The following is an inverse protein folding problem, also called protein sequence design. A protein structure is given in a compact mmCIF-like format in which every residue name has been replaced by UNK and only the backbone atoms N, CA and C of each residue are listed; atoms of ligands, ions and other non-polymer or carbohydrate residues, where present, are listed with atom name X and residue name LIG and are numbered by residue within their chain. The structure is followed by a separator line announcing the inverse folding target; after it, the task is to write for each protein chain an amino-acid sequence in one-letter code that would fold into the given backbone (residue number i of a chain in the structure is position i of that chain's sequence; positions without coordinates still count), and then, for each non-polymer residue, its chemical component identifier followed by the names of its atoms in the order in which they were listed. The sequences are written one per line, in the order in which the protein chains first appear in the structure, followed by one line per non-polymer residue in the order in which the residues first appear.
data_IF_212902292661
#
_entry.id   IF_212902292661
#
_cell.length_a   1.000
_cell.length_b   1.000
_cell.length_c   1.000
_cell.angle_alpha   90.00
_cell.angle_beta   90.00
_cell.angle_gamma   90.00
#
_symmetry.space_group_name_H-M   'P 1'
#
loop_
_entity.id
_entity.type
_entity.pdbx_description
1 polymer ?
#
# COMPACT_ATOMS: atom_id res chain seq x y z
N UNK A 1 -48.07 78.84 -9.49
CA UNK A 1 -47.93 77.90 -9.77
C UNK A 1 -46.36 77.06 -9.59
N UNK A 2 -45.35 77.83 -9.98
CA UNK A 2 -43.61 77.79 -10.01
C UNK A 2 -43.28 76.87 -8.89
N UNK A 3 -44.24 77.98 -7.01
CA UNK A 3 -43.28 77.75 -5.62
C UNK A 3 -43.81 75.85 -5.44
N UNK A 4 -45.21 75.95 -5.83
CA UNK A 4 -45.70 75.12 -5.52
C UNK A 4 -45.04 73.18 -6.26
N UNK A 5 -44.45 73.55 -7.21
CA UNK A 5 -43.43 72.92 -7.69
C UNK A 5 -42.32 72.02 -7.28
N UNK A 6 -41.59 73.20 -7.17
CA UNK A 6 -40.08 73.42 -6.04
C UNK A 6 -40.32 72.60 -4.38
N UNK A 7 -41.61 73.21 -3.95
CA UNK A 7 -41.84 72.49 -2.62
C UNK A 7 -42.32 71.19 -2.72
N UNK A 8 -42.94 69.96 -3.61
CA UNK A 8 -42.65 68.74 -3.97
C UNK A 8 -41.57 68.30 -4.19
N UNK A 9 -40.71 68.36 -4.93
CA UNK A 9 -39.47 67.98 -5.51
C UNK A 9 -38.90 67.90 -4.33
N UNK A 10 -38.12 69.54 -3.31
CA UNK A 10 -37.60 69.15 -1.89
C UNK A 10 -38.18 68.15 -1.25
N UNK A 11 -39.41 67.89 -1.01
CA UNK A 11 -39.81 66.78 -0.06
C UNK A 11 -39.84 65.58 0.04
N UNK A 12 -39.90 65.31 -1.83
CA UNK A 12 -39.54 64.03 -1.99
C UNK A 12 -38.00 63.51 -2.27
N UNK A 13 -37.19 64.42 -2.74
CA UNK A 13 -35.17 64.63 -2.21
C UNK A 13 -35.33 63.84 -0.51
N UNK A 14 -35.90 64.63 0.07
CA UNK A 14 -35.44 64.97 1.52
C UNK A 14 -35.91 63.58 2.50
N UNK A 15 -36.96 62.73 1.41
CA UNK A 15 -37.89 61.28 1.73
C UNK A 15 -36.97 60.55 1.64
N UNK A 16 -36.49 60.80 0.58
CA UNK A 16 -35.57 59.85 -0.32
C UNK A 16 -33.64 59.62 0.21
N UNK A 17 -33.57 60.86 0.43
CA UNK A 17 -32.51 60.73 1.40
C UNK A 17 -32.25 60.20 3.16
N UNK A 18 -33.29 60.47 3.28
CA UNK A 18 -34.18 59.71 4.86
C UNK A 18 -34.60 58.25 4.99
N UNK A 19 -34.80 57.96 3.58
CA UNK A 19 -34.80 56.45 3.57
C UNK A 19 -33.63 55.63 3.08
N UNK A 20 -32.76 56.19 2.48
CA UNK A 20 -31.28 56.14 2.21
C UNK A 20 -30.32 55.62 3.45
N UNK A 21 -30.08 57.13 4.34
CA UNK A 21 -30.16 57.14 5.40
C UNK A 21 -30.45 55.96 6.14
N UNK A 22 -31.33 55.88 6.39
CA UNK A 22 -32.33 54.39 7.44
C UNK A 22 -31.61 53.63 6.63
N UNK A 23 -31.18 52.65 5.38
CA UNK A 23 -31.23 52.02 4.92
C UNK A 23 -29.92 51.28 5.14
N UNK A 24 -29.07 52.46 5.30
CA UNK A 24 -27.44 52.82 5.55
C UNK A 24 -27.38 52.24 7.00
N UNK A 25 -27.72 52.54 7.76
CA UNK A 25 -28.11 52.30 9.38
C UNK A 25 -28.26 50.93 9.40
N UNK A 26 -29.48 50.41 8.55
CA UNK A 26 -29.91 48.90 9.02
C UNK A 26 -28.89 48.22 7.92
N UNK A 27 -28.06 48.32 7.25
CA UNK A 27 -27.30 47.76 6.22
C UNK A 27 -25.83 47.21 7.60
N UNK A 28 -25.63 48.65 8.09
CA UNK A 28 -24.40 48.52 8.99
C UNK A 28 -24.69 47.48 10.12
N UNK A 29 -26.05 47.96 10.72
CA UNK A 29 -26.73 47.32 11.97
C UNK A 29 -26.38 45.51 11.46
N UNK A 30 -27.25 45.09 10.72
CA UNK A 30 -27.00 43.94 10.21
C UNK A 30 -25.40 42.81 9.84
N UNK A 31 -24.57 44.32 9.55
CA UNK A 31 -23.25 43.92 9.48
C UNK A 31 -22.49 43.03 10.95
N UNK A 32 -22.88 44.61 11.87
CA UNK A 32 -22.14 44.30 13.03
C UNK A 32 -22.53 43.23 13.32
N UNK A 33 -24.13 42.97 13.99
CA UNK A 33 -24.65 41.85 14.19
C UNK A 33 -24.24 40.27 13.59
N UNK A 34 -24.30 40.14 12.18
CA UNK A 34 -23.46 39.22 11.76
C UNK A 34 -21.78 38.91 12.54
N UNK A 35 -20.77 39.88 12.82
CA UNK A 35 -19.84 39.77 13.03
C UNK A 35 -20.06 39.02 14.41
N UNK A 36 -20.96 40.05 15.44
CA UNK A 36 -20.81 39.38 16.73
C UNK A 36 -21.48 38.11 16.91
N UNK A 37 -22.03 37.69 16.08
CA UNK A 37 -22.84 36.15 15.83
C UNK A 37 -21.48 35.23 15.61
N UNK A 38 -20.97 35.69 14.64
CA UNK A 38 -19.32 35.08 13.88
C UNK A 38 -18.38 34.53 15.38
N UNK A 39 -18.41 35.83 16.03
CA UNK A 39 -17.37 35.61 17.07
C UNK A 39 -17.73 35.43 18.09
N UNK A 40 -19.22 35.14 18.32
CA UNK A 40 -19.92 34.17 19.35
C UNK A 40 -19.65 33.18 19.22
N UNK A 41 -19.63 32.19 18.27
CA UNK A 41 -19.56 31.11 18.04
C UNK A 41 -18.00 30.68 17.69
N UNK A 42 -16.99 31.26 17.57
CA UNK A 42 -15.84 31.30 17.78
C UNK A 42 -15.48 31.12 19.06
N UNK A 43 -15.64 32.23 19.89
CA UNK A 43 -15.35 32.08 21.16
C UNK A 43 -15.54 30.65 22.17
N UNK A 44 -17.03 30.44 21.64
CA UNK A 44 -17.63 28.71 21.97
C UNK A 44 -17.09 27.74 22.06
N UNK A 45 -16.13 27.55 20.73
CA UNK A 45 -15.27 26.85 20.41
C UNK A 45 -14.20 26.66 21.15
N UNK A 46 -13.65 28.13 20.99
CA UNK A 46 -12.34 28.53 22.41
C UNK A 46 -12.91 28.30 23.45
N UNK A 47 -13.91 28.21 23.88
CA UNK A 47 -14.19 27.96 25.63
C UNK A 47 -14.65 26.41 25.42
N UNK A 48 -14.74 25.57 24.37
CA UNK A 48 -14.97 24.25 24.72
C UNK A 48 -13.39 23.44 24.67
N UNK A 49 -12.72 24.06 23.46
CA UNK A 49 -11.38 23.57 23.74
C UNK A 49 -10.78 23.57 25.00
N UNK A 50 -10.44 25.14 25.41
CA UNK A 50 -10.47 25.05 26.72
C UNK A 50 -10.62 24.57 27.85
N UNK A 51 -12.32 24.48 28.14
CA UNK A 51 -12.87 23.64 29.13
C UNK A 51 -12.27 22.35 28.97
N UNK A 52 -11.99 21.40 27.56
CA UNK A 52 -11.27 20.32 27.84
C UNK A 52 -10.00 20.17 28.17
N UNK A 53 -9.23 20.98 28.14
CA UNK A 53 -8.01 21.39 28.77
C UNK A 53 -8.02 21.54 30.47
N UNK A 54 -9.07 22.23 31.05
CA UNK A 54 -9.33 22.38 32.19
C UNK A 54 -10.23 21.26 33.13
N UNK A 55 -10.29 20.41 32.86
CA UNK A 55 -10.88 19.14 33.50
C UNK A 55 -9.61 18.59 34.51
N UNK A 56 -9.79 18.99 35.86
CA UNK A 56 -8.97 18.20 36.73
C UNK A 56 -8.98 17.29 37.00
N UNK A 57 -8.49 16.42 35.83
CA UNK A 57 -8.08 15.50 35.81
C UNK A 57 -6.29 15.43 36.63
N UNK A 58 -6.46 15.78 37.35
CA UNK A 58 -5.06 15.72 38.10
C UNK A 58 -4.25 14.34 37.43
N UNK A 59 -3.75 14.27 36.95
CA UNK A 59 -2.64 13.15 37.15
C UNK A 59 -1.23 13.03 38.26
N UNK A 60 -2.24 13.15 39.00
CA UNK A 60 -1.40 12.63 40.24
C UNK A 60 -0.86 11.14 40.32
N UNK A 61 -1.74 10.44 39.42
CA UNK A 61 -1.72 8.65 39.57
C UNK A 61 -2.41 8.29 40.59
N UNK A 62 -3.02 8.95 41.82
CA UNK A 62 -3.00 8.46 42.65
C UNK A 62 -4.42 7.16 42.64
N UNK A 63 -4.86 7.25 41.45
CA UNK A 63 -5.66 5.91 41.17
C UNK A 63 -5.73 5.35 40.00
N UNK A 64 -4.36 5.92 39.38
CA UNK A 64 -4.05 4.52 38.53
C UNK A 64 -3.62 3.18 38.51
N UNK A 65 -4.13 2.14 38.70
CA UNK A 65 -3.72 1.15 39.04
C UNK A 65 -3.11 0.42 37.68
N UNK A 66 -1.59 0.85 37.91
CA UNK A 66 -0.79 0.13 36.35
C UNK A 66 -0.93 -1.58 36.61
N UNK A 67 -1.86 -2.07 36.21
CA UNK A 67 -1.29 -3.22 35.49
C UNK A 67 -0.25 -3.61 34.98
N UNK A 68 1.01 -4.04 35.63
CA UNK A 68 2.17 -4.19 34.54
C UNK A 68 1.51 -6.02 33.90
N UNK A 69 1.48 -6.28 32.80
CA UNK A 69 1.11 -7.62 32.27
C UNK A 69 2.18 -8.97 32.98
N UNK A 70 1.96 -9.38 32.89
CA UNK A 70 2.59 -10.74 33.68
C UNK A 70 4.02 -11.15 32.89
N UNK A 71 3.80 -10.95 31.81
CA UNK A 71 4.74 -11.58 30.56
C UNK A 71 6.11 -10.30 31.22
N UNK A 72 5.38 -9.34 31.16
CA UNK A 72 6.73 -7.70 31.38
C UNK A 72 6.88 -8.26 33.05
N UNK A 73 6.18 -8.60 33.73
CA UNK A 73 6.87 -8.90 35.29
C UNK A 73 8.10 -9.97 35.22
N UNK A 74 7.36 -11.02 34.50
CA UNK A 74 8.80 -12.25 34.64
C UNK A 74 9.84 -12.04 33.74
N UNK A 75 10.19 -10.79 32.66
CA UNK A 75 11.17 -10.37 31.99
C UNK A 75 11.76 -9.89 32.84
N UNK A 76 11.06 -8.61 33.36
CA UNK A 76 11.38 -7.74 34.55
C UNK A 76 12.74 -8.59 35.41
N UNK A 77 11.72 -9.13 35.95
CA UNK A 77 12.56 -10.13 37.23
C UNK A 77 13.57 -10.99 36.69
N UNK A 78 13.93 -11.68 35.41
CA UNK A 78 14.81 -11.65 34.84
C UNK A 78 15.93 -10.82 34.58
N UNK A 79 15.97 -9.82 34.02
CA UNK A 79 16.21 -9.02 33.11
C UNK A 79 16.51 -7.50 34.62
N UNK A 80 16.25 -8.14 35.52
CA UNK A 80 16.48 -7.07 37.07
C UNK A 80 17.95 -7.35 37.28
N UNK A 81 19.08 -7.73 36.95
CA UNK A 81 20.42 -7.72 37.09
C UNK A 81 20.90 -6.79 36.04
N UNK A 82 20.41 -6.57 35.01
CA UNK A 82 21.36 -5.26 34.26
C UNK A 82 21.29 -4.01 33.97
N UNK A 83 19.86 -3.49 33.79
CA UNK A 83 19.23 -2.24 33.25
C UNK A 83 18.89 -1.54 34.64
N UNK A 84 18.77 -1.83 35.95
CA UNK A 84 18.10 -1.05 36.58
C UNK A 84 18.66 -0.41 37.89
N UNK A 85 19.02 0.45 38.16
CA UNK A 85 19.48 0.76 39.00
C UNK A 85 19.12 1.82 40.51
N UNK A 86 17.85 1.76 40.61
CA UNK A 86 17.01 1.94 41.52
C UNK A 86 15.71 1.06 41.76
N UNK A 87 15.14 1.16 43.06
CA UNK A 87 14.08 0.40 43.72
C UNK A 87 12.71 1.30 42.75
N UNK A 88 11.66 0.78 42.19
CA UNK A 88 10.46 1.18 41.60
C UNK A 88 9.45 2.19 42.72
N UNK A 89 9.90 1.37 44.00
CA UNK A 89 9.34 2.22 45.00
C UNK A 89 10.58 2.97 46.07
N UNK A 90 10.43 3.82 46.64
CA UNK A 90 11.23 4.29 46.79
C UNK A 90 10.86 5.89 48.31
N UNK A 91 10.84 5.55 49.23
CA UNK A 91 10.05 5.72 51.05
C UNK A 91 8.84 5.78 50.53
N UNK A 92 7.66 5.01 50.05
CA UNK A 92 6.54 4.70 49.71
C UNK A 92 5.90 5.01 48.90
N UNK A 93 6.87 5.71 48.21
CA UNK A 93 6.21 6.82 46.89
C UNK A 93 7.04 5.81 45.31
N UNK A 94 6.40 5.80 44.60
CA UNK A 94 6.62 5.48 43.38
C UNK A 94 7.80 6.62 42.80
N UNK A 95 9.26 5.70 42.36
CA UNK A 95 10.24 6.46 41.85
C UNK A 95 10.05 6.25 40.16
N UNK A 96 9.44 7.79 39.78
CA UNK A 96 8.92 8.34 38.55
C UNK A 96 10.11 8.20 37.55
N UNK A 97 11.07 7.94 38.00
CA UNK A 97 12.40 8.01 36.83
C UNK A 97 12.52 6.60 36.60
N UNK A 98 12.65 5.78 37.46
CA UNK A 98 12.52 4.01 37.27
C UNK A 98 11.46 3.86 36.48
N UNK A 99 10.33 4.43 37.06
CA UNK A 99 9.21 4.09 35.80
C UNK A 99 9.17 4.31 34.76
N UNK A 100 9.74 5.38 34.40
CA UNK A 100 10.17 6.32 32.96
C UNK A 100 11.23 5.17 32.29
N UNK A 101 12.02 5.21 32.50
CA UNK A 101 13.45 4.30 32.22
C UNK A 101 12.61 2.88 32.03
N UNK A 102 12.19 2.45 32.90
CA UNK A 102 11.57 0.94 32.65
C UNK A 102 10.16 0.96 31.39
N UNK A 103 9.26 1.93 31.23
CA UNK A 103 8.30 1.94 29.53
C UNK A 103 9.54 2.42 28.65
N UNK A 104 10.51 3.07 28.88
CA UNK A 104 11.35 3.20 27.61
C UNK A 104 12.15 1.91 27.09
N UNK A 105 12.57 1.08 28.16
CA UNK A 105 12.70 -0.36 27.53
C UNK A 105 11.93 -1.02 27.53
N UNK A 106 10.58 -0.95 27.71
CA UNK A 106 9.74 -1.69 27.21
C UNK A 106 9.23 -1.69 26.29
N UNK A 107 9.12 -0.40 25.61
CA UNK A 107 8.48 0.30 24.40
C UNK A 107 9.76 0.12 23.63
N UNK A 108 10.78 -0.09 23.79
CA UNK A 108 12.35 -0.39 22.95
C UNK A 108 11.95 -1.98 22.75
N UNK A 109 11.98 -2.68 23.72
CA UNK A 109 11.95 -4.06 23.64
C UNK A 109 10.80 -4.46 22.49
N UNK A 110 9.26 -3.86 22.51
CA UNK A 110 8.14 -4.53 21.72
C UNK A 110 9.08 -3.66 20.04
N UNK A 111 9.30 -2.55 20.19
CA UNK A 111 9.43 -2.43 18.86
C UNK A 111 10.45 -3.13 18.30
N UNK A 112 12.14 -3.66 18.53
CA UNK A 112 12.44 -4.21 18.31
C UNK A 112 12.29 -5.45 17.74
N UNK A 113 11.70 -6.39 18.66
CA UNK A 113 10.46 -7.93 18.66
C UNK A 113 9.52 -7.48 17.53
N UNK A 114 8.68 -6.34 17.49
CA UNK A 114 7.74 -6.43 16.27
C UNK A 114 8.86 -6.02 14.76
N UNK A 115 10.15 -5.61 15.04
CA UNK A 115 10.21 -5.26 13.72
C UNK A 115 11.29 -6.82 13.16
N UNK A 116 11.79 -7.45 14.13
CA UNK A 116 12.51 -8.99 14.28
C UNK A 116 11.00 -9.65 13.28
N UNK A 117 10.30 -9.68 13.91
CA UNK A 117 8.79 -9.95 13.76
C UNK A 117 8.10 -9.88 12.02
N UNK A 118 8.16 -8.59 11.75
CA UNK A 118 8.03 -8.02 10.17
C UNK A 118 9.11 -8.68 9.46
N UNK A 119 10.15 -8.12 9.76
CA UNK A 119 11.30 -9.03 8.61
C UNK A 119 11.98 -10.18 8.63
N UNK A 120 11.03 -11.18 9.39
CA UNK A 120 11.25 -12.84 9.21
C UNK A 120 9.85 -13.09 8.13
N UNK A 121 8.94 -12.41 8.58
CA UNK A 121 7.64 -12.79 7.77
C UNK A 121 8.41 -12.24 5.95
N UNK A 122 9.27 -11.21 5.63
CA UNK A 122 8.89 -10.56 4.49
C UNK A 122 10.50 -11.40 4.01
N UNK A 123 11.16 -12.22 4.91
CA UNK A 123 12.63 -13.03 4.51
C UNK A 123 11.62 -14.39 4.11
N UNK A 124 10.62 -14.80 4.58
CA UNK A 124 10.36 -15.93 4.45
C UNK A 124 9.84 -15.80 3.14
N UNK A 125 8.76 -14.92 2.78
CA UNK A 125 8.26 -14.36 1.19
C UNK A 125 8.98 -14.56 -0.01
N UNK A 126 10.33 -13.70 0.66
CA UNK A 126 10.98 -13.30 -0.14
C UNK A 126 11.96 -14.95 -1.01
N UNK A 127 12.51 -16.02 0.19
CA UNK A 127 12.46 -17.19 0.33
C UNK A 127 11.83 -18.02 -0.54
N UNK A 128 10.48 -17.84 -0.39
CA UNK A 128 9.46 -18.70 -1.18
C UNK A 128 9.54 -18.17 -2.55
N UNK A 129 9.12 -17.42 -2.73
CA UNK A 129 9.51 -16.59 -4.38
C UNK A 129 10.76 -16.87 -5.21
N UNK A 130 11.56 -16.89 -4.42
CA UNK A 130 13.47 -17.45 -5.10
C UNK A 130 13.24 -19.05 -5.66
N UNK A 131 12.33 -19.55 -4.22
CA UNK A 131 11.93 -21.02 -4.68
C UNK A 131 11.59 -21.11 -5.88
N UNK A 132 9.93 -20.93 -6.33
CA UNK A 132 9.65 -20.98 -6.75
C UNK A 132 9.81 -20.12 -8.28
N UNK A 133 10.68 -19.17 -8.30
CA UNK A 133 11.67 -18.56 -9.38
C UNK A 133 12.63 -20.08 -9.96
N UNK A 134 13.28 -20.59 -8.66
CA UNK A 134 14.05 -21.37 -9.22
C UNK A 134 13.90 -22.79 -9.73
N UNK A 135 12.70 -23.27 -9.21
CA UNK A 135 11.95 -24.62 -9.93
C UNK A 135 11.58 -24.05 -11.28
N UNK A 136 11.41 -23.10 -11.54
CA UNK A 136 10.61 -22.61 -13.12
C UNK A 136 11.43 -22.59 -13.63
N UNK A 137 12.82 -22.11 -13.53
CA UNK A 137 14.11 -22.05 -14.25
C UNK A 137 14.16 -23.26 -14.60
N UNK A 138 14.81 -23.94 -13.51
CA UNK A 138 15.06 -25.37 -13.61
C UNK A 138 14.27 -26.05 -14.53
N UNK A 139 12.98 -26.05 -14.76
CA UNK A 139 11.97 -26.69 -15.51
C UNK A 139 11.83 -26.24 -16.85
N UNK A 140 12.15 -25.10 -16.81
CA UNK A 140 12.03 -24.94 -18.54
C UNK A 140 13.26 -25.48 -18.91
N UNK A 141 15.25 -25.15 -18.22
CA UNK A 141 16.21 -25.60 -18.77
C UNK A 141 15.83 -27.10 -19.44
N UNK A 142 14.85 -28.13 -18.46
CA UNK A 142 14.58 -29.32 -18.49
C UNK A 142 14.23 -29.44 -19.66
N UNK A 143 13.52 -28.73 -20.13
CA UNK A 143 12.76 -28.61 -21.49
C UNK A 143 12.84 -28.54 -22.62
N UNK A 144 13.83 -27.31 -21.98
CA UNK A 144 15.05 -26.78 -23.32
C UNK A 144 15.78 -28.05 -23.40
N UNK A 145 16.46 -29.14 -22.85
CA UNK A 145 17.37 -29.87 -23.13
C UNK A 145 16.88 -31.59 -23.98
N UNK A 146 15.23 -31.59 -23.41
CA UNK A 146 14.05 -32.46 -24.01
C UNK A 146 14.08 -32.03 -25.29
N UNK A 147 13.89 -30.61 -25.59
CA UNK A 147 13.35 -30.49 -27.32
C UNK A 147 15.09 -30.42 -27.93
N UNK A 148 16.23 -29.88 -27.38
CA UNK A 148 17.79 -30.09 -27.78
C UNK A 148 17.82 -31.70 -28.53
N UNK A 149 18.09 -32.46 -27.70
CA UNK A 149 17.83 -33.83 -27.78
C UNK A 149 16.79 -34.26 -28.39
N UNK A 150 16.01 -34.01 -28.93
CA UNK A 150 14.78 -34.66 -29.88
C UNK A 150 15.09 -34.17 -31.04
N UNK A 151 15.79 -32.70 -31.33
CA UNK A 151 15.88 -32.26 -32.83
C UNK A 151 16.96 -32.63 -32.90
N UNK A 152 17.81 -33.22 -32.23
CA UNK A 152 19.20 -33.78 -32.80
C UNK A 152 19.18 -35.41 -33.03
N UNK A 153 18.33 -35.55 -32.47
CA UNK A 153 17.85 -37.35 -32.30
C UNK A 153 17.11 -37.70 -33.84
N UNK A 154 16.27 -37.02 -34.30
CA UNK A 154 15.20 -36.48 -35.73
C UNK A 154 16.42 -36.17 -36.42
N UNK A 155 17.45 -35.28 -36.36
CA UNK A 155 18.48 -34.51 -37.50
C UNK A 155 19.11 -36.06 -38.12
N UNK A 156 19.75 -37.09 -36.67
CA UNK A 156 20.62 -37.90 -37.40
C UNK A 156 19.44 -38.93 -37.72
N UNK A 157 18.06 -39.24 -37.92
CA UNK A 157 17.50 -40.48 -38.04
C UNK A 157 17.36 -39.71 -39.84
N UNK A 158 16.99 -38.30 -40.13
CA UNK A 158 17.06 -37.89 -41.36
C UNK A 158 18.56 -38.00 -41.54
N UNK A 159 19.31 -38.13 -41.26
CA UNK A 159 20.70 -38.43 -42.42
C UNK A 159 20.66 -39.90 -42.44
N UNK A 160 20.48 -40.61 -41.86
CA UNK A 160 20.42 -42.22 -42.13
C UNK A 160 19.15 -42.54 -42.82
N UNK A 161 18.20 -41.79 -42.81
CA UNK A 161 16.75 -42.14 -44.02
C UNK A 161 17.57 -41.61 -45.21
N UNK A 162 18.22 -40.53 -45.72
CA UNK A 162 18.98 -39.94 -46.82
C UNK A 162 19.98 -41.52 -47.16
N UNK A 163 20.94 -41.42 -46.41
CA UNK A 163 21.76 -42.56 -46.83
C UNK A 163 21.54 -43.81 -46.96
N UNK A 164 20.28 -44.50 -46.29
CA UNK A 164 19.31 -45.32 -47.12
C UNK A 164 18.96 -44.90 -48.08
N UNK A 165 18.02 -43.82 -48.61
CA UNK A 165 17.37 -43.69 -49.65
C UNK A 165 18.98 -43.57 -50.81
N UNK A 166 19.69 -43.04 -50.91
CA UNK A 166 20.56 -43.02 -51.68
C UNK A 166 21.32 -44.68 -52.33
N UNK A 167 21.06 -45.57 -50.67
CA UNK A 167 22.09 -47.11 -51.31
C UNK A 167 20.61 -47.55 -52.24
N UNK A 168 19.43 -47.58 -51.76
CA UNK A 168 18.20 -47.79 -52.61
C UNK A 168 18.03 -47.83 -53.62
N UNK A 169 18.51 -45.91 -53.96
CA UNK A 169 18.04 -45.88 -55.45
C UNK A 169 19.78 -46.50 -56.16
N UNK A 170 20.89 -46.67 -55.69
CA UNK A 170 21.73 -47.07 -56.42
C UNK A 170 21.75 -48.79 -56.93
N UNK A 171 21.30 -49.44 -55.96
CA UNK A 171 20.96 -50.92 -55.54
C UNK A 171 19.88 -50.99 -56.93
N UNK A 172 18.81 -50.29 -56.82
CA UNK A 172 17.89 -50.35 -58.16
C UNK A 172 18.34 -50.07 -59.13
N UNK A 173 19.35 -48.68 -59.35
CA UNK A 173 19.63 -48.43 -60.79
C UNK A 173 20.68 -49.55 -61.46
N UNK A 174 21.03 -50.47 -60.47
CA UNK A 174 22.04 -51.80 -61.14
C UNK A 174 21.19 -52.65 -60.98
N UNK A 175 19.63 -52.39 -60.73
CA UNK A 175 18.84 -54.23 -60.88
C UNK A 175 18.34 -54.41 -62.27
N UNK A 176 19.04 -55.80 -62.74
CA UNK A 176 18.77 -56.57 -64.02
C UNK A 176 17.17 -55.93 -64.41
N UNK A 177 16.51 -55.77 -63.34
CA UNK A 177 14.68 -55.64 -63.68
C UNK A 177 14.64 -54.12 -64.17
N UNK A 178 15.26 -53.09 -63.72
CA UNK A 178 15.24 -51.48 -64.70
C UNK A 178 14.65 -51.45 -66.40
N UNK A 179 15.98 -53.02 -66.65
CA UNK A 179 15.54 -53.27 -68.32
C UNK A 179 14.06 -53.59 -68.63
N UNK A 180 13.47 -54.19 -67.72
CA UNK A 180 11.88 -54.67 -67.87
C UNK A 180 10.94 -53.48 -68.04
N UNK A 181 10.87 -52.37 -67.53
CA UNK A 181 10.62 -51.41 -66.87
C UNK A 181 10.41 -50.18 -68.01
N UNK A 182 11.74 -49.96 -68.48
CA UNK A 182 12.23 -49.18 -69.56
C UNK A 182 11.56 -49.49 -71.51
N UNK A 183 11.33 -50.94 -71.43
CA UNK A 183 10.48 -51.40 -72.33
C UNK A 183 9.02 -51.59 -72.59
N UNK A 184 8.77 -50.83 -71.24
CA UNK A 184 7.01 -50.88 -72.00
C UNK A 184 6.19 -49.90 -71.99
N UNK A 185 5.91 -49.34 -73.45
CA UNK A 185 5.12 -47.99 -73.39
C UNK A 185 4.04 -48.51 -72.65
N UNK A 186 4.10 -46.48 -71.82
CA UNK A 186 2.38 -46.78 -70.83
C UNK A 186 1.24 -46.43 -72.12
N UNK A 187 0.79 -47.83 -72.04
CA UNK A 187 -0.29 -47.49 -72.99
C UNK A 187 -1.41 -47.13 -72.04
N UNK A 188 -1.53 -45.81 -72.42
CA UNK A 188 -3.00 -45.35 -71.67
C UNK A 188 -3.89 -46.31 -71.15
N UNK A 189 -4.07 -45.45 -69.81
CA UNK A 189 -5.60 -45.80 -68.41
C UNK A 189 -5.89 -44.75 -67.97
N UNK A 190 -6.93 -44.19 -68.77
CA UNK A 190 -7.74 -42.53 -68.12
C UNK A 190 -8.63 -43.75 -67.11
N UNK A 191 -8.49 -43.00 -66.19
CA UNK A 191 -9.61 -43.29 -65.08
C UNK A 191 -10.75 -42.31 -64.51
N UNK A 192 -12.09 -42.25 -64.73
CA UNK A 192 -13.07 -41.40 -64.68
C UNK A 192 -13.10 -41.22 -62.90
#
# INVERSE_FOLDING_TARGET
CLARAYRMEENDQNKTDNAGRVHKVRSIWTLIMEMLTSLKNEKEIVDSVLKTFNSPDILDGNNAVFSVPELLAQRMESDTRQCYSGNIYEAEKSNYVVVIQLLNESLRTLRDEHFQSELKQLLQVIKNSVLLHNTSVNAGEAKRLEVEYSESVNASISRKQEDWEAKWKSFLGTCPLNLILDNNPVSSVQFI
#
